data_IF_457813420356
#
_entry.id   IF_457813420356
#
_cell.length_a   1.000
_cell.length_b   1.000
_cell.length_c   1.000
_cell.angle_alpha   90.00
_cell.angle_beta   90.00
_cell.angle_gamma   90.00
#
_symmetry.space_group_name_H-M   'P 1'
#
loop_
_entity.id
_entity.type
_entity.pdbx_description
1 polymer ?
#
# COMPACT_ATOMS: atom_id res chain seq x y z
N UNK A 1 13.48 1.29 -10.69
CA UNK A 1 13.60 1.49 -9.13
C UNK A 1 12.59 0.39 -8.35
N UNK A 2 12.92 -0.12 -7.30
CA UNK A 2 11.87 -1.34 -6.33
C UNK A 2 11.26 -0.13 -5.74
N UNK A 3 9.65 -0.29 -5.70
CA UNK A 3 9.06 0.29 -4.53
C UNK A 3 9.02 -0.02 -3.31
N UNK A 4 9.93 0.38 -2.41
CA UNK A 4 9.98 0.69 -1.50
C UNK A 4 9.41 1.67 0.07
N UNK A 5 8.68 0.93 0.76
CA UNK A 5 8.61 1.47 2.12
C UNK A 5 9.28 0.82 3.48
N UNK A 6 9.80 1.67 4.06
CA UNK A 6 10.81 1.49 5.10
C UNK A 6 9.69 2.38 6.29
N UNK A 7 10.25 1.19 7.65
CA UNK A 7 9.55 1.88 9.05
C UNK A 7 11.11 1.60 9.88
N UNK A 8 10.83 2.47 10.46
CA UNK A 8 12.02 2.65 11.28
C UNK A 8 11.01 2.18 13.15
N UNK A 9 11.52 0.76 13.06
CA UNK A 9 10.74 -0.24 14.05
C UNK A 9 10.94 0.27 15.50
N UNK A 10 11.52 1.03 15.58
CA UNK A 10 12.36 1.59 17.19
C UNK A 10 11.58 2.69 17.61
N UNK A 11 10.76 3.47 16.55
CA UNK A 11 9.83 5.21 16.95
C UNK A 11 9.00 4.66 16.80
N UNK A 12 8.80 3.19 16.33
CA UNK A 12 7.21 2.58 17.05
C UNK A 12 6.64 2.07 18.21
N UNK A 13 8.10 1.54 18.96
CA UNK A 13 7.83 0.57 20.22
C UNK A 13 7.83 1.88 21.36
N UNK A 14 6.34 1.62 22.26
CA UNK A 14 6.56 1.86 23.69
C UNK A 14 7.85 1.83 24.72
N UNK A 15 8.50 1.23 24.69
CA UNK A 15 9.79 0.94 25.54
C UNK A 15 10.68 0.90 23.85
N UNK A 16 11.86 1.49 24.71
CA UNK A 16 13.49 1.39 24.18
C UNK A 16 13.68 -0.21 24.57
N UNK A 17 13.99 -0.36 23.37
CA UNK A 17 14.33 -1.85 23.14
C UNK A 17 16.11 -2.04 22.86
N UNK A 18 16.56 -2.25 23.06
CA UNK A 18 18.36 -2.80 23.04
C UNK A 18 18.19 -3.97 21.79
N UNK A 19 18.90 -2.63 20.89
CA UNK A 19 19.23 -3.43 19.68
C UNK A 19 20.91 -4.58 19.42
N UNK A 20 21.55 -4.15 20.52
CA UNK A 20 22.86 -4.65 20.47
C UNK A 20 23.70 -3.48 20.69
N UNK A 21 25.19 -3.91 20.75
CA UNK A 21 26.25 -2.74 20.76
C UNK A 21 26.51 -2.46 19.43
N UNK A 22 26.27 -1.19 19.25
CA UNK A 22 26.77 -0.13 18.03
C UNK A 22 25.69 0.02 17.19
N UNK A 23 24.44 -0.46 17.10
CA UNK A 23 23.41 -0.76 16.24
C UNK A 23 22.33 0.52 16.98
N UNK A 24 21.60 1.24 15.68
CA UNK A 24 20.88 2.70 16.30
C UNK A 24 19.73 2.36 15.81
N UNK A 25 19.22 1.88 14.88
CA UNK A 25 18.56 1.60 14.29
C UNK A 25 18.05 0.09 13.90
N UNK A 26 16.52 -0.09 14.13
CA UNK A 26 16.07 -1.33 13.04
C UNK A 26 14.80 -0.73 12.30
N UNK A 27 14.94 -0.99 10.94
CA UNK A 27 14.34 -1.01 9.84
C UNK A 27 13.88 -2.15 8.98
N UNK A 28 12.30 -2.45 8.77
CA UNK A 28 11.44 -3.27 8.56
C UNK A 28 11.30 -2.53 7.17
N UNK A 29 11.49 -2.77 6.31
CA UNK A 29 10.99 -2.89 4.21
C UNK A 29 10.58 -3.83 3.58
N UNK A 30 9.40 -3.08 2.63
CA UNK A 30 8.76 -3.98 2.26
C UNK A 30 8.57 -3.52 0.48
N UNK A 31 9.13 -3.89 -0.17
CA UNK A 31 9.09 -4.04 -1.48
C UNK A 31 8.10 -4.84 -2.18
N UNK A 32 7.02 -3.89 -3.10
CA UNK A 32 6.26 -4.33 -4.12
C UNK A 32 7.03 -5.24 -5.18
N UNK A 33 6.54 -6.41 -5.76
CA UNK A 33 7.31 -6.99 -7.08
C UNK A 33 6.40 -6.60 -8.17
N UNK A 34 7.99 -5.63 -9.13
CA UNK A 34 7.54 -4.96 -9.83
C UNK A 34 7.97 -5.06 -10.90
N UNK A 35 8.00 -4.65 -12.21
CA UNK A 35 8.13 -4.64 -13.34
C UNK A 35 9.19 -4.25 -13.78
N UNK A 36 9.66 -2.86 -12.93
CA UNK A 36 9.88 -2.08 -13.11
C UNK A 36 11.58 -2.41 -12.78
N UNK A 37 12.49 -2.58 -13.65
CA UNK A 37 13.84 -2.08 -13.26
C UNK A 37 14.67 -1.82 -12.16
N UNK A 38 15.83 -2.36 -11.94
CA UNK A 38 16.20 -2.08 -10.68
C UNK A 38 17.64 -0.97 -11.07
N UNK A 39 18.40 -0.26 -9.56
CA UNK A 39 18.86 0.65 -10.72
C UNK A 39 20.70 0.59 -11.27
N UNK A 40 21.00 -0.59 -10.36
CA UNK A 40 22.49 -1.44 -10.36
C UNK A 40 22.19 -2.29 -11.63
N UNK A 41 21.42 -3.40 -11.77
CA UNK A 41 21.02 -4.55 -12.53
C UNK A 41 20.31 -4.48 -13.64
N UNK A 42 19.89 -3.62 -13.53
CA UNK A 42 18.51 -3.21 -14.43
C UNK A 42 17.63 -4.42 -14.29
N UNK A 43 17.46 -5.22 -13.81
CA UNK A 43 16.58 -6.48 -13.66
C UNK A 43 15.27 -6.11 -12.93
N UNK A 44 13.79 -6.58 -12.84
CA UNK A 44 12.96 -6.80 -12.44
C UNK A 44 13.45 -7.31 -10.96
N UNK A 45 12.72 -6.89 -9.99
CA UNK A 45 12.47 -7.62 -8.86
C UNK A 45 12.29 -8.89 -9.00
N UNK A 46 11.48 -9.87 -9.56
CA UNK A 46 11.44 -11.07 -9.59
C UNK A 46 12.60 -11.77 -10.22
N UNK A 47 13.21 -11.13 -11.04
CA UNK A 47 14.31 -11.57 -11.54
C UNK A 47 15.90 -11.57 -11.14
N UNK A 48 15.74 -11.11 -10.05
CA UNK A 48 16.85 -10.79 -8.96
C UNK A 48 17.52 -11.91 -8.46
N UNK A 49 18.65 -12.53 -8.57
CA UNK A 49 18.92 -13.19 -7.26
C UNK A 49 18.94 -12.47 -5.72
N UNK A 50 19.20 -13.10 -4.49
CA UNK A 50 19.15 -12.64 -3.52
C UNK A 50 19.96 -11.16 -3.26
N UNK A 51 21.35 -11.94 -3.60
CA UNK A 51 22.28 -10.65 -3.80
C UNK A 51 21.93 -9.50 -4.16
N UNK A 52 21.72 -9.89 -5.57
CA UNK A 52 21.30 -9.00 -6.04
C UNK A 52 20.17 -8.15 -5.55
N UNK A 53 19.18 -8.35 -5.28
CA UNK A 53 18.06 -7.92 -4.70
C UNK A 53 18.35 -6.96 -3.51
N UNK A 54 19.43 -7.32 -2.48
CA UNK A 54 20.14 -6.75 -1.38
C UNK A 54 20.67 -5.61 -1.85
N UNK A 55 22.08 -5.68 -3.08
CA UNK A 55 22.68 -4.71 -3.36
C UNK A 55 21.72 -3.51 -3.95
N UNK A 56 20.57 -3.58 -4.72
CA UNK A 56 19.79 -2.95 -5.41
C UNK A 56 18.77 -2.09 -4.04
N UNK A 57 18.07 -3.26 -3.13
CA UNK A 57 17.85 -2.03 -2.14
C UNK A 57 18.66 -1.46 -0.82
N UNK A 58 20.14 -1.63 -0.95
CA UNK A 58 20.91 -0.70 -0.48
C UNK A 58 21.34 0.29 -1.01
N UNK A 59 21.59 0.08 -2.73
CA UNK A 59 21.81 1.19 -3.33
C UNK A 59 20.80 2.17 -3.41
N UNK A 60 19.49 1.92 -3.54
CA UNK A 60 17.95 2.39 -3.47
C UNK A 60 17.87 3.11 -2.26
N UNK A 61 18.63 2.76 -0.98
CA UNK A 61 18.53 3.69 0.50
C UNK A 61 19.42 4.71 0.81
N UNK A 62 20.72 4.00 0.31
CA UNK A 62 22.10 4.97 0.37
C UNK A 62 21.71 6.57 -0.72
N UNK A 63 20.57 6.34 -2.04
CA UNK A 63 20.38 7.04 -3.02
C UNK A 63 19.82 8.03 -2.26
N UNK A 64 18.58 7.46 -1.74
CA UNK A 64 17.25 8.67 -1.44
C UNK A 64 17.59 9.98 -0.73
N UNK A 65 18.22 11.18 -1.40
CA UNK A 65 18.01 12.14 -0.26
C UNK A 65 16.99 12.98 0.30
N UNK A 66 15.96 12.48 -0.24
CA UNK A 66 14.75 12.74 1.10
C UNK A 66 14.76 12.25 2.15
N UNK A 67 15.32 10.70 2.47
CA UNK A 67 15.52 9.79 3.35
C UNK A 67 16.65 10.20 3.95
N UNK A 68 17.67 10.88 3.56
CA UNK A 68 19.13 11.36 3.51
C UNK A 68 18.72 12.59 4.60
N UNK A 69 17.58 13.62 4.06
CA UNK A 69 17.24 14.75 4.58
C UNK A 69 16.75 14.69 6.03
N UNK A 70 15.56 13.76 6.28
CA UNK A 70 14.84 13.34 7.33
C UNK A 70 15.93 12.74 8.20
N UNK A 71 16.82 12.06 7.59
CA UNK A 71 17.71 11.20 8.97
C UNK A 71 18.61 12.54 9.44
N UNK A 72 18.98 13.07 8.74
CA UNK A 72 20.07 14.74 9.02
C UNK A 72 18.88 15.60 10.23
N UNK A 73 17.73 15.71 9.79
CA UNK A 73 16.59 16.57 10.70
C UNK A 73 16.66 15.61 11.84
N UNK A 74 16.60 14.53 12.23
CA UNK A 74 16.64 13.22 13.64
C UNK A 74 17.65 13.08 14.23
N UNK A 75 18.75 13.41 13.94
CA UNK A 75 19.85 13.06 14.02
C UNK A 75 21.07 14.68 13.93
N UNK A 76 20.61 15.29 14.32
CA UNK A 76 21.39 16.48 14.68
C UNK A 76 22.67 17.00 13.30
N UNK A 77 22.04 16.75 12.26
CA UNK A 77 22.56 17.21 11.14
C UNK A 77 23.52 15.97 10.48
N UNK A 78 23.60 14.78 10.91
CA UNK A 78 24.47 13.41 10.42
C UNK A 78 23.46 12.79 9.57
N UNK A 79 23.96 12.79 8.07
CA UNK A 79 22.94 11.97 7.45
C UNK A 79 23.23 10.73 7.28
N UNK A 80 22.85 9.67 6.06
CA UNK A 80 22.64 8.16 5.57
C UNK A 80 24.16 7.87 5.54
N UNK A 81 25.26 8.73 4.87
CA UNK A 81 26.49 8.37 4.96
C UNK A 81 27.29 7.97 6.11
N UNK A 82 26.97 8.95 6.90
CA UNK A 82 27.90 8.80 8.21
C UNK A 82 27.56 7.37 8.61
N UNK A 83 26.57 6.72 8.94
CA UNK A 83 26.04 5.69 9.12
C UNK A 83 26.23 4.01 8.25
N UNK A 84 26.61 2.95 8.99
CA UNK A 84 26.60 1.74 8.04
C UNK A 84 25.79 1.06 7.84
N UNK A 85 25.00 0.65 6.78
CA UNK A 85 23.53 -0.50 7.09
C UNK A 85 24.79 -2.05 7.29
N UNK A 86 24.95 -2.37 8.72
CA UNK A 86 25.40 -3.44 9.05
C UNK A 86 24.94 -4.68 8.26
N UNK A 87 23.80 -5.17 8.19
CA UNK A 87 22.73 -6.28 8.36
C UNK A 87 21.62 -6.13 7.45
N UNK A 88 21.35 -6.56 5.74
CA UNK A 88 20.24 -6.78 5.54
C UNK A 88 19.48 -8.16 5.53
N UNK A 89 18.73 -8.47 5.91
CA UNK A 89 17.64 -9.64 5.89
C UNK A 89 16.87 -10.02 4.95
N UNK A 90 16.63 -10.83 4.51
CA UNK A 90 15.43 -10.81 3.49
C UNK A 90 14.70 -11.48 4.30
N UNK A 91 13.17 -11.58 4.23
CA UNK A 91 12.28 -12.54 5.03
C UNK A 91 12.54 -13.98 4.33
N UNK A 92 12.80 -15.10 5.09
CA UNK A 92 13.00 -16.28 4.81
C UNK A 92 12.16 -17.03 3.87
N UNK A 93 10.68 -16.58 4.04
CA UNK A 93 9.43 -17.17 3.16
C UNK A 93 9.70 -16.90 1.72
N UNK A 94 10.40 -15.82 1.45
CA UNK A 94 10.90 -15.23 -0.06
C UNK A 94 11.50 -16.53 -0.60
N UNK A 95 11.72 -17.21 -1.50
CA UNK A 95 12.39 -17.88 -2.42
C UNK A 95 13.26 -17.45 -3.39
N UNK A 96 14.00 -17.14 -3.69
CA UNK A 96 14.53 -16.95 -4.96
C UNK A 96 15.44 -18.30 -5.43
N UNK A 97 15.10 -18.21 -7.01
CA UNK A 97 15.22 -19.20 -7.99
C UNK A 97 15.30 -18.77 -9.33
N UNK A 98 16.15 -19.55 -10.24
CA UNK A 98 16.62 -19.16 -11.14
C UNK A 98 15.01 -18.23 -11.95
N UNK A 99 13.55 -18.99 -11.88
CA UNK A 99 12.20 -18.87 -12.10
C UNK A 99 11.96 -17.34 -11.70
N UNK A 100 13.02 -16.47 -10.28
CA UNK A 100 12.28 -15.74 -9.86
C UNK A 100 11.74 -15.90 -8.59
N UNK A 101 11.39 -14.45 -8.10
CA UNK A 101 11.16 -14.89 -6.74
C UNK A 101 9.89 -14.98 -6.15
N UNK A 102 9.42 -16.36 -5.41
CA UNK A 102 8.60 -16.81 -5.17
C UNK A 102 7.70 -16.58 -3.63
N UNK A 103 7.20 -16.34 -3.19
CA UNK A 103 6.39 -16.15 -2.03
C UNK A 103 5.65 -16.99 -1.61
N UNK A 104 6.60 -18.37 -0.20
CA UNK A 104 5.53 -19.26 0.01
C UNK A 104 4.33 -18.56 0.25
N UNK A 105 4.02 -17.94 1.07
CA UNK A 105 2.70 -17.25 1.31
C UNK A 105 2.33 -15.79 0.38
N UNK A 106 1.58 -16.40 -0.19
CA UNK A 106 1.07 -15.13 -1.51
C UNK A 106 0.29 -14.08 -0.50
N UNK A 107 0.38 -13.06 -1.16
CA UNK A 107 -0.59 -12.17 -0.28
C UNK A 107 -1.48 -11.77 -1.18
N UNK A 108 -2.50 -11.77 -0.73
CA UNK A 108 -3.74 -11.16 -1.28
C UNK A 108 -3.66 -10.34 -2.02
N UNK A 109 -4.20 -9.53 -3.45
CA UNK A 109 -4.10 -8.67 -4.02
C UNK A 109 -5.76 -8.30 -4.66
N UNK A 110 -6.22 -7.05 -4.06
CA UNK A 110 -7.66 -6.79 -5.03
C UNK A 110 -7.15 -6.17 -6.37
N UNK A 111 -7.47 -6.88 -7.57
CA UNK A 111 -7.34 -6.50 -8.93
C UNK A 111 -8.46 -5.63 -9.07
N UNK A 112 -8.16 -5.05 -10.22
CA UNK A 112 -9.16 -4.17 -11.29
C UNK A 112 -10.07 -4.58 -11.08
N UNK A 113 -11.76 -3.91 -10.73
CA UNK A 113 -12.94 -5.10 -11.95
C UNK A 113 -13.63 -5.57 -11.36
N UNK A 114 -12.68 -6.53 -9.88
CA UNK A 114 -13.14 -7.43 -8.84
C UNK A 114 -13.89 -7.05 -8.00
N UNK A 115 -13.97 -5.73 -7.65
CA UNK A 115 -14.81 -5.00 -6.32
C UNK A 115 -16.30 -5.37 -6.21
N UNK A 116 -17.12 -5.60 -7.72
CA UNK A 116 -18.27 -6.41 -7.35
C UNK A 116 -18.51 -7.78 -6.87
N UNK A 117 -17.31 -8.45 -6.29
CA UNK A 117 -17.05 -10.02 -6.67
C UNK A 117 -16.82 -9.76 -4.92
N UNK A 118 -16.34 -8.93 -4.19
CA UNK A 118 -15.95 -9.05 -2.97
C UNK A 118 -16.93 -9.22 -2.07
N UNK A 119 -16.76 -10.56 -1.18
CA UNK A 119 -18.26 -11.00 -0.71
C UNK A 119 -18.84 -10.32 0.54
N UNK A 120 -19.69 -10.06 0.93
CA UNK A 120 -20.38 -9.63 2.14
C UNK A 120 -20.05 -10.50 3.21
N UNK A 121 -20.15 -9.36 4.21
CA UNK A 121 -20.28 -11.10 5.95
C UNK A 121 -21.29 -11.70 5.79
N UNK A 122 -22.70 -11.27 5.55
CA UNK A 122 -23.75 -11.94 5.81
C UNK A 122 -23.77 -12.55 4.48
N UNK A 123 -23.98 -14.31 4.42
CA UNK A 123 -23.85 -14.91 3.04
C UNK A 123 -25.19 -15.90 2.90
N UNK A 124 -25.79 -16.01 1.53
CA UNK A 124 -26.70 -16.53 1.41
C UNK A 124 -26.78 -17.96 2.31
N UNK A 125 -25.97 -18.30 2.96
CA UNK A 125 -25.90 -19.95 3.79
C UNK A 125 -25.87 -19.06 5.38
N UNK A 126 -27.32 -19.39 5.99
CA UNK A 126 -27.97 -19.03 7.05
C UNK A 126 -27.18 -18.67 8.09
N UNK A 127 -26.27 -20.22 8.64
CA UNK A 127 -25.13 -19.98 9.58
C UNK A 127 -24.22 -19.01 9.35
N UNK A 128 -23.69 -19.01 7.76
CA UNK A 128 -22.22 -18.63 7.85
C UNK A 128 -22.18 -17.22 7.26
N UNK A 129 -21.02 -16.79 8.14
CA UNK A 129 -20.54 -15.59 8.14
C UNK A 129 -19.33 -15.21 8.25
N UNK A 130 -18.96 -13.72 6.88
CA UNK A 130 -17.45 -14.01 6.73
C UNK A 130 -16.89 -12.39 7.32
N UNK A 131 -15.90 -12.62 7.72
CA UNK A 131 -15.41 -11.33 8.28
C UNK A 131 -13.51 -11.56 7.77
N UNK A 132 -13.23 -10.12 7.92
CA UNK A 132 -11.30 -9.89 7.37
C UNK A 132 -11.63 -9.08 6.31
N UNK A 133 -10.34 -8.52 6.59
CA UNK A 133 -10.30 -7.41 5.07
C UNK A 133 -10.56 -7.93 3.83
N UNK A 134 -10.47 -8.90 3.42
CA UNK A 134 -10.73 -9.47 2.00
C UNK A 134 -12.44 -9.42 2.16
N UNK A 135 -13.20 -9.08 2.74
CA UNK A 135 -14.62 -8.73 2.68
C UNK A 135 -15.35 -7.08 2.59
N UNK A 136 -16.31 -7.27 1.99
CA UNK A 136 -16.63 -5.89 1.59
C UNK A 136 -17.01 -4.96 2.73
N UNK A 137 -16.03 -3.77 2.36
CA UNK A 137 -15.74 -2.78 3.57
C UNK A 137 -16.28 -1.51 3.16
N UNK A 138 -16.06 -0.13 3.61
CA UNK A 138 -16.38 0.57 2.98
C UNK A 138 -15.07 1.90 2.43
N UNK A 139 -13.97 1.49 3.22
CA UNK A 139 -12.66 1.60 3.20
C UNK A 139 -12.36 0.76 1.64
N UNK A 140 -12.54 -0.74 1.35
CA UNK A 140 -12.36 -1.70 0.31
C UNK A 140 -10.52 -1.56 0.70
N UNK A 141 -9.71 -1.32 1.46
CA UNK A 141 -8.27 -1.54 1.54
C UNK A 141 -7.99 -2.58 2.73
N UNK A 142 -6.64 -3.31 2.76
CA UNK A 142 -6.38 -4.10 3.38
C UNK A 142 -5.76 -3.11 4.28
N UNK A 143 -6.29 -3.14 5.44
CA UNK A 143 -6.29 -2.13 6.77
C UNK A 143 -6.54 -3.04 7.91
N UNK A 144 -5.83 -2.98 9.41
CA UNK A 144 -6.35 -3.43 10.54
C UNK A 144 -7.82 -2.29 10.45
N UNK A 145 -8.07 -1.22 10.23
CA UNK A 145 -9.28 -0.83 9.78
C UNK A 145 -10.47 -1.79 9.15
N UNK A 146 -9.56 -1.97 8.24
CA UNK A 146 -10.70 -2.94 6.83
C UNK A 146 -11.52 -4.08 7.70
N UNK A 147 -10.45 -4.48 8.58
CA UNK A 147 -10.99 -5.77 8.68
C UNK A 147 -11.76 -5.66 10.80
N UNK A 148 -11.33 -4.57 11.10
CA UNK A 148 -12.29 -4.17 12.58
C UNK A 148 -13.90 -4.11 11.41
N UNK A 149 -13.99 -3.51 10.84
CA UNK A 149 -15.22 -2.92 9.77
C UNK A 149 -15.52 -4.19 10.07
N UNK A 150 -15.26 -5.13 9.15
CA UNK A 150 -15.39 -5.85 8.45
C UNK A 150 -15.94 -7.28 9.48
N UNK A 151 -15.49 -7.68 10.84
CA UNK A 151 -15.59 -7.92 11.99
C UNK A 151 -16.98 -7.38 12.80
N UNK A 152 -17.38 -6.07 12.74
CA UNK A 152 -18.15 -5.57 13.28
C UNK A 152 -19.47 -5.78 12.07
N UNK A 153 -19.23 -5.45 11.04
CA UNK A 153 -20.67 -6.18 9.97
C UNK A 153 -20.74 -7.45 10.21
N UNK A 154 -20.11 -8.25 10.35
CA UNK A 154 -20.35 -9.80 10.48
C UNK A 154 -20.91 -9.77 12.08
N UNK A 155 -20.29 -9.89 13.18
CA UNK A 155 -21.28 -9.11 14.61
C UNK A 155 -23.02 -8.59 14.14
N UNK A 156 -22.75 -7.44 13.13
CA UNK A 156 -24.47 -6.87 13.22
C UNK A 156 -25.21 -7.79 12.12
N UNK A 157 -24.89 -8.44 11.32
CA UNK A 157 -25.31 -9.52 10.97
C UNK A 157 -25.93 -10.43 11.92
N UNK A 158 -25.56 -10.75 12.76
CA UNK A 158 -25.89 -11.81 13.85
C UNK A 158 -26.74 -11.36 15.15
N UNK A 159 -26.47 -9.79 15.32
CA UNK A 159 -26.88 -8.87 16.39
C UNK A 159 -26.98 -7.95 15.99
N UNK A 160 -28.54 -7.29 15.73
CA UNK A 160 -28.39 -5.61 14.90
C UNK A 160 -28.22 -4.64 16.08
N UNK A 161 -28.39 -4.99 17.01
CA UNK A 161 -27.70 -4.16 18.44
C UNK A 161 -26.00 -3.86 18.16
N UNK A 162 -25.05 -4.52 17.22
CA UNK A 162 -23.64 -4.21 17.17
C UNK A 162 -23.65 -2.74 16.05
N UNK A 163 -23.24 -1.81 16.81
CA UNK A 163 -22.87 -0.58 16.03
C UNK A 163 -21.17 -0.74 15.24
N UNK A 164 -21.62 -0.73 13.37
CA UNK A 164 -21.19 -0.04 12.34
C UNK A 164 -20.31 1.20 12.86
N UNK A 165 -19.18 1.69 13.02
CA UNK A 165 -18.72 2.69 12.65
C UNK A 165 -18.48 3.35 11.40
N UNK A 166 -19.23 4.38 11.07
CA UNK A 166 -19.11 4.86 9.53
C UNK A 166 -17.64 5.60 9.03
N UNK A 167 -17.34 5.27 8.07
CA UNK A 167 -16.27 6.18 8.15
C UNK A 167 -16.55 7.63 7.46
N UNK A 168 -15.70 8.20 8.06
CA UNK A 168 -15.84 10.18 7.69
C UNK A 168 -15.47 10.13 6.17
N UNK A 169 -16.85 10.74 5.59
CA UNK A 169 -16.96 10.92 4.12
C UNK A 169 -17.73 12.21 4.28
N UNK A 170 -17.77 13.73 3.50
CA UNK A 170 -18.24 14.18 3.48
C UNK A 170 -19.63 14.43 2.59
N UNK A 171 -20.50 15.01 2.39
CA UNK A 171 -22.11 14.66 1.80
C UNK A 171 -21.31 14.93 0.48
N UNK A 172 -20.90 15.86 -0.10
CA UNK A 172 -20.50 16.16 -1.55
C UNK A 172 -19.70 14.70 -2.39
N UNK A 173 -18.49 14.45 -1.60
CA UNK A 173 -17.96 13.60 -1.74
C UNK A 173 -19.00 11.87 -1.83
N UNK A 174 -19.73 11.66 -0.72
CA UNK A 174 -20.74 10.51 -0.72
C UNK A 174 -22.01 11.08 -2.14
N UNK A 175 -22.15 12.11 -2.89
CA UNK A 175 -23.14 12.45 -4.48
C UNK A 175 -21.99 12.22 -4.93
N UNK A 176 -20.88 12.10 -5.15
CA UNK A 176 -20.24 12.53 -6.42
C UNK A 176 -19.60 10.74 -6.79
N UNK A 177 -19.62 10.12 -5.52
CA UNK A 177 -19.67 8.47 -5.76
C UNK A 177 -20.68 7.86 -6.04
N UNK A 178 -22.32 8.08 -5.67
CA UNK A 178 -23.32 7.91 -6.81
C UNK A 178 -23.69 7.97 -7.57
N UNK A 179 -22.92 9.28 -8.19
CA UNK A 179 -23.05 9.90 -9.67
C UNK A 179 -21.87 8.90 -10.99
N UNK A 180 -20.71 8.09 -10.24
CA UNK A 180 -20.02 7.20 -10.83
C UNK A 180 -20.54 6.56 -10.76
N UNK A 181 -20.98 5.75 -9.23
CA UNK A 181 -21.64 4.46 -9.75
C UNK A 181 -22.25 4.31 -10.75
N UNK A 182 -23.58 5.52 -10.86
CA UNK A 182 -24.28 5.37 -12.25
C UNK A 182 -23.94 5.50 -13.45
N UNK A 183 -22.66 6.49 -13.60
CA UNK A 183 -21.99 6.73 -14.76
C UNK A 183 -21.20 4.98 -15.05
N UNK A 184 -21.04 4.30 -14.12
CA UNK A 184 -19.73 3.12 -13.89
C UNK A 184 -20.59 2.19 -14.94
N UNK A 185 -21.66 1.56 -14.43
CA UNK A 185 -23.16 1.07 -14.43
C UNK A 185 -23.71 1.02 -16.22
N UNK A 186 -23.63 2.22 -16.61
CA UNK A 186 -23.96 2.26 -18.40
C UNK A 186 -22.46 2.16 -18.74
N UNK A 187 -21.36 2.26 -18.10
CA UNK A 187 -20.29 2.59 -18.92
C UNK A 187 -19.70 3.69 -20.01
N UNK A 188 -20.49 4.98 -19.27
CA UNK A 188 -20.22 6.24 -19.45
C UNK A 188 -18.47 6.86 -18.75
N UNK A 189 -17.89 7.21 -19.21
CA UNK A 189 -16.99 8.18 -18.28
C UNK A 189 -17.24 8.86 -16.81
N UNK A 190 -16.47 8.77 -15.67
CA UNK A 190 -16.58 8.75 -14.68
C UNK A 190 -16.39 10.52 -14.47
N UNK A 191 -17.04 11.39 -13.36
CA UNK A 191 -16.99 12.79 -13.09
C UNK A 191 -15.45 13.09 -13.56
N UNK A 192 -14.43 12.27 -12.94
CA UNK A 192 -13.44 13.11 -12.68
C UNK A 192 -12.80 13.28 -14.37
N UNK A 193 -13.02 12.40 -15.48
CA UNK A 193 -13.15 12.44 -16.78
C UNK A 193 -13.37 13.77 -17.64
N UNK A 194 -15.09 14.22 -17.12
CA UNK A 194 -15.24 15.46 -17.07
C UNK A 194 -14.69 16.62 -16.74
N UNK A 195 -14.20 16.50 -15.44
CA UNK A 195 -13.46 17.33 -15.24
C UNK A 195 -11.91 17.59 -15.94
N UNK A 196 -10.83 16.57 -16.42
CA UNK A 196 -10.25 16.78 -17.51
C UNK A 196 -10.37 17.04 -18.35
N UNK A 197 -11.50 16.64 -19.61
CA UNK A 197 -11.85 17.02 -20.67
C UNK A 197 -12.53 18.58 -20.26
N UNK A 198 -12.97 19.07 -19.48
CA UNK A 198 -13.69 20.54 -19.47
C UNK A 198 -11.63 21.37 -19.27
N UNK A 199 -11.02 20.85 -18.45
CA UNK A 199 -10.08 21.47 -17.95
C UNK A 199 -9.24 21.73 -19.40
N UNK A 200 -8.77 20.74 -20.05
CA UNK A 200 -8.32 20.54 -21.84
C UNK A 200 -8.99 21.53 -22.64
N UNK A 201 -10.50 21.67 -22.77
CA UNK A 201 -11.35 22.37 -23.40
C UNK A 201 -11.11 24.16 -23.19
N UNK A 202 -10.80 24.46 -22.05
CA UNK A 202 -10.77 25.69 -21.37
C UNK A 202 -9.44 25.85 -21.74
N UNK A 203 -7.96 25.17 -21.44
CA UNK A 203 -7.01 25.72 -22.15
C UNK A 203 -6.80 25.54 -23.84
N UNK A 204 -7.29 24.83 -24.64
CA UNK A 204 -7.21 24.81 -25.82
C UNK A 204 -8.09 26.41 -26.23
N UNK A 205 -9.06 26.75 -25.77
CA UNK A 205 -9.57 28.13 -26.09
C UNK A 205 -8.45 28.46 -25.60
N UNK A 206 -8.00 28.88 -24.44
CA UNK A 206 -6.81 30.15 -24.25
C UNK A 206 -5.70 30.15 -25.10
N UNK A 207 -5.59 29.15 -26.05
CA UNK A 207 -4.10 28.78 -26.73
C UNK A 207 -4.86 29.82 -27.96
N UNK A 208 -6.10 29.16 -28.38
CA UNK A 208 -6.64 29.99 -29.70
C UNK A 208 -7.16 31.51 -29.57
N UNK A 209 -7.15 32.16 -28.38
CA UNK A 209 -7.75 33.13 -27.91
C UNK A 209 -6.05 34.31 -27.97
N UNK A 210 -5.04 33.94 -27.82
CA UNK A 210 -3.80 34.52 -27.37
C UNK A 210 -2.81 34.41 -28.94
#
# INVERSE_FOLDING_TARGET
EFNLTIFAEEQVWDKKVDLGKGIKSLWTGTSCISSIPGRIYHKPVNNCTKEEFIEEVKAQILSCGALDELIKEANHGRGLKEFSIIKIEVWHEWKFSSEGIKSIQPKWVNSTHTHAYIPAQKTPVSNLFLAGAHTKTQAQVWSIEGAVESGRRAAKAIDEKVEVLDQYRPIWIKSLFKIDDILYSIKAPQVIDFIFLSLILVLLWLFFLS
#
